data_IF_996002984981
#
_entry.id   IF_996002984981
#
_cell.length_a   1.000
_cell.length_b   1.000
_cell.length_c   1.000
_cell.angle_alpha   90.00
_cell.angle_beta   90.00
_cell.angle_gamma   90.00
#
_symmetry.space_group_name_H-M   'P 1'
#
loop_
_entity.id
_entity.type
_entity.pdbx_description
1 polymer ?
#
# COMPACT_ATOMS: atom_id res chain seq x y z
N UNK A 1 -0.72 -7.03 -27.49
CA UNK A 1 -2.19 -7.05 -28.22
C UNK A 1 -3.27 -6.12 -27.01
N UNK A 2 -3.89 -4.90 -27.38
CA UNK A 2 -4.58 -4.08 -27.08
C UNK A 2 -3.90 -4.29 -25.14
N UNK A 3 -4.20 -4.19 -24.27
CA UNK A 3 -4.27 -3.72 -22.99
C UNK A 3 -3.94 -4.70 -22.29
N UNK A 4 -3.50 -6.09 -22.75
CA UNK A 4 -3.63 -7.67 -22.22
C UNK A 4 -1.65 -7.54 -22.15
N UNK A 5 -1.50 -8.27 -21.37
CA UNK A 5 0.42 -8.34 -20.70
C UNK A 5 0.29 -10.07 -20.83
N UNK A 6 0.99 -10.95 -21.73
CA UNK A 6 1.00 -11.98 -21.35
C UNK A 6 2.32 -12.34 -21.22
N UNK A 7 2.51 -13.88 -20.65
CA UNK A 7 3.64 -14.50 -19.35
C UNK A 7 3.92 -15.20 -20.11
N UNK A 8 5.21 -16.13 -19.80
CA UNK A 8 4.98 -17.23 -20.12
C UNK A 8 6.86 -18.13 -19.40
N UNK A 9 6.72 -19.14 -18.93
CA UNK A 9 7.99 -19.09 -18.87
C UNK A 9 8.28 -20.61 -19.20
N UNK A 10 8.94 -21.06 -19.18
CA UNK A 10 9.33 -22.64 -19.75
C UNK A 10 10.43 -23.43 -19.49
N UNK A 11 10.92 -24.46 -19.26
CA UNK A 11 11.98 -25.04 -18.82
C UNK A 11 13.06 -26.28 -19.37
N UNK A 12 14.00 -26.24 -20.29
CA UNK A 12 14.22 -27.24 -20.65
C UNK A 12 15.27 -27.95 -20.09
N UNK A 13 15.90 -29.06 -19.73
CA UNK A 13 16.62 -30.09 -19.03
C UNK A 13 17.06 -30.97 -20.52
N UNK A 14 18.37 -31.36 -20.32
CA UNK A 14 19.12 -32.10 -21.12
C UNK A 14 19.92 -33.07 -20.09
N UNK A 15 19.57 -34.74 -20.01
CA UNK A 15 20.78 -35.63 -18.88
C UNK A 15 21.34 -36.39 -19.58
N UNK A 16 22.45 -36.31 -19.47
CA UNK A 16 23.70 -37.34 -19.79
C UNK A 16 23.09 -38.58 -20.32
N UNK A 17 21.92 -39.29 -20.50
CA UNK A 17 21.37 -40.15 -20.81
C UNK A 17 21.17 -40.09 -22.30
N UNK A 18 20.68 -38.78 -22.79
CA UNK A 18 20.02 -38.52 -24.01
C UNK A 18 18.34 -37.83 -23.59
N UNK A 19 18.02 -37.80 -22.50
CA UNK A 19 16.44 -37.43 -22.03
C UNK A 19 16.58 -36.32 -22.07
N UNK A 20 15.58 -35.69 -22.76
CA UNK A 20 15.19 -33.99 -22.79
C UNK A 20 14.03 -33.73 -22.80
N UNK A 21 13.90 -32.85 -21.64
CA UNK A 21 12.68 -32.56 -21.08
C UNK A 21 12.45 -31.15 -20.96
N UNK A 22 11.32 -30.74 -21.64
CA UNK A 22 11.01 -29.62 -21.97
C UNK A 22 9.61 -29.20 -21.23
N UNK A 23 8.92 -28.57 -20.23
CA UNK A 23 8.08 -28.08 -19.30
C UNK A 23 8.06 -26.72 -19.11
N UNK A 24 6.70 -26.63 -20.06
CA UNK A 24 5.91 -25.22 -19.52
C UNK A 24 5.77 -24.53 -18.00
N UNK A 25 6.04 -23.93 -17.41
CA UNK A 25 6.13 -23.72 -15.86
C UNK A 25 4.61 -22.93 -15.37
N UNK A 26 4.62 -21.82 -16.80
CA UNK A 26 3.61 -20.58 -16.29
C UNK A 26 2.98 -20.55 -17.69
N UNK A 27 1.90 -20.12 -17.59
CA UNK A 27 1.20 -19.49 -19.04
C UNK A 27 0.12 -18.60 -18.52
N UNK A 28 -0.25 -17.10 -18.53
CA UNK A 28 -0.95 -15.95 -17.83
C UNK A 28 -1.18 -15.11 -18.32
N UNK A 29 -2.25 -14.51 -18.86
CA UNK A 29 -2.73 -13.24 -19.26
C UNK A 29 -3.03 -12.65 -18.55
N UNK A 30 -2.58 -10.81 -18.20
CA UNK A 30 -2.97 -10.21 -17.36
C UNK A 30 -3.75 -9.08 -18.44
N UNK A 31 -4.40 -8.21 -17.11
CA UNK A 31 -5.32 -7.19 -17.51
C UNK A 31 -5.65 -6.21 -16.59
N UNK A 32 -5.33 -4.41 -16.50
CA UNK A 32 -5.45 -3.70 -15.67
C UNK A 32 -7.13 -3.34 -15.76
N UNK A 33 -7.91 -3.59 -14.87
CA UNK A 33 -9.30 -3.02 -15.06
C UNK A 33 -9.18 -1.29 -14.68
N UNK A 34 -9.42 0.06 -14.98
CA UNK A 34 -8.99 0.64 -14.49
C UNK A 34 -10.30 1.25 -13.69
N UNK A 35 -11.79 0.97 -14.22
CA UNK A 35 -12.55 1.23 -13.37
C UNK A 35 -13.11 0.77 -12.17
N UNK A 36 -12.29 -0.73 -11.44
CA UNK A 36 -12.10 -0.72 -10.43
C UNK A 36 -10.84 -0.87 -9.64
N UNK A 37 -9.74 -0.42 -10.49
CA UNK A 37 -8.71 -0.41 -9.68
C UNK A 37 -7.64 -1.70 -9.37
N UNK A 38 -8.30 -2.52 -10.90
CA UNK A 38 -8.09 -3.82 -10.37
C UNK A 38 -7.46 -4.82 -11.68
N UNK A 39 -6.62 -5.49 -11.34
CA UNK A 39 -5.70 -6.46 -12.07
C UNK A 39 -6.98 -7.99 -12.41
N UNK A 40 -7.08 -8.13 -14.08
CA UNK A 40 -7.57 -9.55 -14.05
C UNK A 40 -6.65 -10.51 -14.30
N UNK A 41 -6.31 -11.64 -14.24
CA UNK A 41 -5.71 -12.41 -14.61
C UNK A 41 -6.17 -13.71 -15.18
N UNK A 42 -5.94 -14.15 -16.30
CA UNK A 42 -6.31 -15.59 -16.64
C UNK A 42 -4.87 -16.72 -17.38
N UNK A 43 -5.24 -18.23 -16.85
CA UNK A 43 -4.33 -18.79 -16.88
C UNK A 43 -3.94 -19.43 -15.15
N UNK A 44 -2.35 -19.23 -15.36
CA UNK A 44 -1.99 -19.99 -14.12
C UNK A 44 -2.12 -18.75 -13.00
N UNK A 45 -2.52 -18.85 -11.83
CA UNK A 45 -2.79 -17.84 -10.96
C UNK A 45 -2.16 -18.30 -9.58
N UNK A 46 -2.15 -17.64 -8.82
CA UNK A 46 -2.03 -17.74 -7.34
C UNK A 46 -2.78 -17.37 -6.34
N UNK A 47 -3.98 -18.13 -5.80
CA UNK A 47 -4.83 -18.15 -5.07
C UNK A 47 -4.20 -17.81 -3.41
N UNK A 48 -4.76 -17.22 -2.77
CA UNK A 48 -4.49 -17.13 -1.37
C UNK A 48 -4.28 -15.40 -0.52
N UNK A 49 -4.46 -15.78 0.83
CA UNK A 49 -4.48 -14.53 1.36
C UNK A 49 -2.54 -14.77 2.26
N UNK A 50 -1.96 -13.72 2.66
CA UNK A 50 -0.74 -13.57 3.55
C UNK A 50 -0.84 -13.95 4.59
N UNK A 51 -2.28 -14.41 5.60
CA UNK A 51 -2.15 -15.57 6.46
C UNK A 51 -2.85 -16.90 6.55
N UNK A 52 -2.98 -17.08 5.34
CA UNK A 52 -3.86 -18.61 4.95
C UNK A 52 -2.39 -19.53 3.61
N UNK A 53 -1.57 -18.29 3.38
CA UNK A 53 -0.57 -19.05 2.45
C UNK A 53 -1.16 -19.49 1.07
N UNK A 54 -0.28 -18.85 0.11
CA UNK A 54 -0.44 -18.96 -1.79
C UNK A 54 -1.07 -20.08 -1.98
N UNK A 55 -1.92 -20.54 -2.55
CA UNK A 55 -1.91 -22.09 -4.15
C UNK A 55 -1.74 -21.76 -5.10
N UNK A 56 -0.95 -22.35 -6.12
CA UNK A 56 -0.77 -22.13 -7.53
C UNK A 56 -2.54 -22.47 -7.88
N UNK A 57 -3.13 -21.84 -8.65
CA UNK A 57 -5.09 -22.58 -9.17
C UNK A 57 -4.31 -21.98 -10.29
N UNK A 58 -5.02 -22.96 -11.98
CA UNK A 58 -5.71 -22.46 -13.14
C UNK A 58 -7.22 -22.09 -13.22
N UNK A 59 -7.27 -20.64 -13.86
CA UNK A 59 -8.61 -20.40 -13.93
C UNK A 59 -8.26 -18.90 -14.51
N UNK A 60 -9.38 -18.01 -13.37
CA UNK A 60 -9.37 -16.51 -13.17
C UNK A 60 -8.99 -15.90 -12.37
N UNK A 61 -8.54 -14.82 -11.82
CA UNK A 61 -8.41 -13.84 -10.64
C UNK A 61 -8.60 -12.62 -11.09
N UNK A 62 -9.61 -12.12 -10.12
CA UNK A 62 -9.88 -10.51 -10.22
C UNK A 62 -9.29 -9.99 -8.82
N UNK A 63 -8.21 -9.26 -8.86
CA UNK A 63 -7.65 -8.69 -7.52
C UNK A 63 -7.54 -6.84 -7.48
N UNK A 64 -7.77 -6.09 -6.58
CA UNK A 64 -7.30 -4.92 -6.10
C UNK A 64 -6.08 -4.87 -6.32
N UNK A 65 -5.71 -3.96 -7.17
CA UNK A 65 -4.24 -3.25 -7.42
C UNK A 65 -4.45 -2.02 -6.91
N UNK A 66 -3.82 -1.83 -5.90
CA UNK A 66 -3.17 -0.48 -4.98
C UNK A 66 -2.51 0.48 -5.97
N UNK A 67 -1.35 -0.06 -6.48
CA UNK A 67 -0.32 0.30 -6.63
C UNK A 67 -1.18 1.36 -8.30
N UNK A 68 -2.09 0.88 -8.84
CA UNK A 68 -2.98 1.79 -9.70
C UNK A 68 -3.13 3.65 -9.42
N UNK A 69 -3.83 3.62 -7.77
CA UNK A 69 -3.76 4.74 -7.22
C UNK A 69 -2.94 5.53 -7.31
N UNK A 70 -2.93 7.07 -7.72
CA UNK A 70 -1.55 7.78 -7.08
C UNK A 70 -1.65 8.07 -5.93
N UNK A 71 -0.28 7.92 -5.30
CA UNK A 71 -0.40 8.03 -3.61
C UNK A 71 0.76 7.33 -2.90
N UNK A 72 0.77 7.15 -2.02
CA UNK A 72 1.29 6.53 -0.76
C UNK A 72 0.35 5.22 -0.49
N UNK A 73 1.05 4.13 -0.54
CA UNK A 73 0.77 2.94 -0.66
C UNK A 73 0.60 2.47 1.04
N UNK A 74 -0.50 3.05 1.41
CA UNK A 74 -0.39 2.35 2.81
C UNK A 74 -1.36 3.68 3.66
N UNK A 75 -1.57 3.69 5.11
CA UNK A 75 -2.63 4.13 6.19
C UNK A 75 -2.03 5.45 6.00
N UNK A 76 -2.48 6.26 5.48
CA UNK A 76 -2.41 8.07 6.18
C UNK A 76 -3.46 8.38 6.70
N UNK A 77 -2.56 9.11 8.29
CA UNK A 77 -3.20 9.19 8.99
C UNK A 77 -3.44 10.76 8.82
N UNK A 78 -4.65 11.18 8.95
CA UNK A 78 -5.09 12.75 9.20
C UNK A 78 -4.95 13.44 10.93
N UNK A 79 -4.10 14.45 10.49
CA UNK A 79 -3.41 15.07 11.97
C UNK A 79 -4.33 16.28 11.76
N UNK A 80 -5.12 16.10 12.67
CA UNK A 80 -5.95 17.32 12.75
C UNK A 80 -6.04 18.46 14.23
N UNK A 81 -5.62 19.63 14.44
CA UNK A 81 -5.20 20.65 15.38
C UNK A 81 -6.67 21.89 15.06
N UNK A 82 -5.98 22.72 16.21
CA UNK A 82 -6.80 24.35 15.94
C UNK A 82 -5.06 24.61 16.57
N UNK A 83 -4.62 26.08 15.87
CA UNK A 83 -3.84 27.13 16.35
C UNK A 83 -4.13 28.39 16.52
N UNK A 84 -4.15 28.80 17.93
CA UNK A 84 -4.67 30.29 18.31
C UNK A 84 -4.11 31.19 17.84
N UNK A 85 -2.67 31.16 16.93
CA UNK A 85 -1.97 32.09 16.05
C UNK A 85 -1.19 32.00 15.12
N UNK A 86 -0.54 32.14 14.08
CA UNK A 86 1.08 32.06 13.21
C UNK A 86 1.61 30.73 14.15
N UNK A 87 1.47 29.42 13.77
CA UNK A 87 2.01 28.87 14.85
C UNK A 87 3.06 27.69 13.58
N UNK A 88 4.03 27.03 13.79
CA UNK A 88 4.93 25.81 13.83
C UNK A 88 4.07 24.85 14.03
N UNK A 89 3.91 23.48 13.16
CA UNK A 89 3.31 22.47 13.65
C UNK A 89 4.55 21.36 13.70
N UNK A 90 5.26 20.90 14.17
CA UNK A 90 5.87 19.97 13.74
C UNK A 90 5.25 18.32 14.27
N UNK A 91 5.37 17.43 13.32
CA UNK A 91 5.25 15.69 13.62
C UNK A 91 6.51 15.21 14.09
N UNK A 92 6.58 14.55 15.12
CA UNK A 92 7.71 13.13 15.73
C UNK A 92 6.91 11.87 15.81
N UNK A 93 7.70 11.36 15.54
CA UNK A 93 7.94 9.77 15.71
C UNK A 93 9.06 9.33 16.71
N UNK A 94 8.96 8.63 17.54
CA UNK A 94 10.24 8.00 17.61
C UNK A 94 11.40 8.47 18.21
N UNK A 95 11.27 10.01 18.04
CA UNK A 95 12.39 11.01 18.06
C UNK A 95 12.78 11.41 16.87
N UNK A 96 12.33 11.21 16.01
CA UNK A 96 12.44 11.57 14.68
C UNK A 96 11.24 12.76 13.97
N UNK A 97 11.82 13.61 13.11
CA UNK A 97 11.28 14.22 13.10
C UNK A 97 10.40 13.93 11.48
N UNK A 98 8.76 14.11 11.42
CA UNK A 98 8.46 13.44 9.97
C UNK A 98 7.98 14.47 9.36
N UNK A 99 7.89 15.55 9.99
CA UNK A 99 7.14 16.63 9.06
C UNK A 99 6.99 18.06 10.08
N UNK A 100 7.23 19.35 9.38
CA UNK A 100 7.30 20.60 10.11
C UNK A 100 7.02 21.75 9.02
N UNK A 101 5.75 22.56 9.60
CA UNK A 101 5.12 22.99 8.60
C UNK A 101 4.62 24.52 9.50
N UNK A 102 4.65 25.94 8.83
CA UNK A 102 3.77 26.92 9.69
C UNK A 102 2.81 27.08 8.87
N UNK A 103 1.62 26.68 9.32
CA UNK A 103 0.45 27.29 9.72
C UNK A 103 -0.49 28.46 9.81
N UNK A 104 -1.23 28.84 9.68
CA UNK A 104 -2.00 30.16 9.98
C UNK A 104 -2.58 30.16 11.42
N UNK A 105 -3.19 31.13 11.90
CA UNK A 105 -4.50 31.00 13.12
C UNK A 105 -5.62 30.13 12.26
N UNK A 106 -6.28 29.24 12.98
CA UNK A 106 -7.32 28.51 13.30
C UNK A 106 -7.27 27.26 12.72
N UNK A 107 -8.24 26.60 12.72
CA UNK A 107 -8.14 25.11 12.26
C UNK A 107 -7.01 24.34 11.16
N UNK A 108 -6.35 23.35 11.29
CA UNK A 108 -5.85 22.97 9.94
C UNK A 108 -5.28 21.11 10.02
N UNK A 109 -5.49 20.81 9.15
CA UNK A 109 -5.15 19.30 9.34
C UNK A 109 -3.44 18.91 8.51
N UNK A 110 -2.90 18.46 8.79
CA UNK A 110 -2.13 17.44 8.15
C UNK A 110 -2.20 16.25 7.37
N UNK A 111 -2.03 16.14 5.83
CA UNK A 111 -2.34 14.90 5.54
C UNK A 111 -1.20 14.22 5.13
N UNK A 112 -0.67 13.35 4.57
CA UNK A 112 0.01 12.94 3.59
C UNK A 112 1.52 12.35 4.41
N UNK A 113 1.69 12.67 5.72
CA UNK A 113 2.92 12.26 6.35
C UNK A 113 3.07 10.88 6.40
N UNK A 114 4.53 10.44 5.78
CA UNK A 114 4.61 8.90 6.12
C UNK A 114 5.24 8.52 7.15
N UNK A 115 4.25 7.38 7.62
CA UNK A 115 5.09 6.88 8.79
C UNK A 115 6.33 6.03 8.43
N UNK A 116 7.35 5.84 9.32
CA UNK A 116 8.44 4.93 9.42
C UNK A 116 8.63 3.46 10.36
N UNK A 117 7.39 3.89 10.92
CA UNK A 117 7.35 2.66 12.12
C UNK A 117 5.74 2.58 12.42
N UNK A 118 5.48 1.23 13.48
CA UNK A 118 4.60 1.24 14.77
C UNK A 118 4.60 2.16 15.28
N UNK A 119 3.65 3.19 16.56
CA UNK A 119 4.11 4.07 17.55
C UNK A 119 3.79 4.99 16.93
N UNK A 120 3.30 5.69 18.25
CA UNK A 120 2.77 7.23 18.50
C UNK A 120 3.07 8.01 18.04
N UNK A 121 2.62 8.88 17.10
CA UNK A 121 2.86 10.59 16.85
C UNK A 121 2.28 11.51 17.64
N UNK A 122 3.91 12.14 17.95
CA UNK A 122 3.67 13.41 18.77
C UNK A 122 3.40 14.60 17.83
N UNK A 123 2.26 15.49 18.02
CA UNK A 123 1.93 16.79 17.50
C UNK A 123 2.71 17.63 18.65
N UNK A 124 3.06 18.70 18.10
CA UNK A 124 3.78 19.22 18.80
C UNK A 124 3.40 21.23 17.88
N UNK A 125 2.60 21.84 18.47
CA UNK A 125 2.12 23.27 17.58
C UNK A 125 2.71 24.57 18.79
N UNK A 126 3.99 25.05 18.11
CA UNK A 126 4.43 26.21 18.37
C UNK A 126 3.96 27.40 18.22
N UNK A 127 3.87 28.05 18.49
CA UNK A 127 3.02 29.28 18.49
C UNK A 127 3.96 30.54 18.55
N UNK A 128 3.97 31.42 17.63
CA UNK A 128 4.97 32.84 17.70
C UNK A 128 4.83 33.32 19.00
N UNK A 129 4.70 33.20 19.52
CA UNK A 129 4.34 33.83 21.12
C UNK A 129 5.29 32.68 22.50
N UNK A 130 5.65 31.46 21.36
CA UNK A 130 6.54 30.20 21.92
C UNK A 130 5.55 29.76 22.93
N UNK A 131 4.29 29.27 23.00
CA UNK A 131 3.85 28.44 23.51
C UNK A 131 3.56 27.18 22.97
N UNK A 132 3.58 26.45 23.48
CA UNK A 132 3.90 24.81 23.12
C UNK A 132 2.28 23.99 23.26
N UNK A 133 1.75 23.34 22.57
CA UNK A 133 0.73 22.26 22.56
C UNK A 133 1.00 21.17 22.13
N UNK A 134 1.52 20.08 23.17
CA UNK A 134 0.99 18.68 22.32
C UNK A 134 0.17 17.72 22.36
N UNK A 135 -0.14 17.43 21.53
CA UNK A 135 -0.75 15.93 21.29
C UNK A 135 -0.58 15.07 20.65
N UNK A 136 -0.97 14.17 21.62
CA UNK A 136 -0.46 12.29 21.00
C UNK A 136 -1.30 11.53 20.27
N UNK A 137 -1.03 11.08 19.01
CA UNK A 137 -2.07 10.19 18.22
C UNK A 137 -1.33 8.86 18.52
N UNK A 138 -2.22 7.98 19.21
CA UNK A 138 -1.42 6.46 19.27
C UNK A 138 -1.76 5.79 17.68
N UNK A 139 -0.58 5.32 17.63
CA UNK A 139 -1.19 5.10 15.70
C UNK A 139 -0.18 3.52 15.69
N UNK A 140 -1.23 2.21 16.25
CA UNK A 140 -0.87 0.98 15.70
C UNK A 140 -1.33 0.70 14.27
N UNK A 141 -0.55 0.75 13.31
CA UNK A 141 0.32 0.25 12.15
C UNK A 141 0.34 -1.04 12.11
N UNK A 142 -0.64 -2.07 12.18
CA UNK A 142 -1.15 -3.38 11.94
C UNK A 142 -0.69 -3.89 10.23
N UNK A 143 0.37 -4.88 9.59
CA UNK A 143 0.42 -4.92 8.75
C UNK A 143 -0.97 -5.66 8.03
N UNK A 144 -1.37 -5.07 6.95
CA UNK A 144 -2.89 -5.15 6.43
C UNK A 144 -4.07 -4.19 6.61
N UNK A 145 -3.83 -3.25 7.55
CA UNK A 145 -4.86 -2.51 7.63
C UNK A 145 -4.95 -1.06 6.48
N UNK A 146 -5.89 -1.45 5.68
CA UNK A 146 -6.44 -0.25 4.84
C UNK A 146 -6.72 1.37 5.47
N UNK A 147 -6.66 2.16 4.31
CA UNK A 147 -6.96 3.24 5.10
C UNK A 147 -8.50 3.66 4.87
N UNK A 148 -9.37 4.76 5.56
CA UNK A 148 -10.42 4.82 5.91
C UNK A 148 -11.34 5.34 4.84
N UNK A 149 -11.64 4.19 4.42
CA UNK A 149 -12.52 4.31 2.82
C UNK A 149 -12.04 3.33 2.02
N UNK A 150 -10.94 2.84 1.89
CA UNK A 150 -10.25 1.47 1.14
C UNK A 150 -11.04 0.42 1.35
N UNK A 151 -10.94 -0.13 0.08
CA UNK A 151 -11.44 -2.07 0.30
C UNK A 151 -10.30 -2.65 -0.86
N UNK A 152 -10.05 -3.77 0.38
CA UNK A 152 -9.03 -4.94 -0.60
C UNK A 152 -10.54 -5.63 -0.89
N UNK A 153 -9.93 -6.75 -2.54
CA UNK A 153 -10.28 -7.30 -2.64
C UNK A 153 -9.76 -8.27 -3.75
N UNK A 154 -10.00 -9.76 -3.59
CA UNK A 154 -9.53 -10.70 -4.52
C UNK A 154 -10.81 -11.45 -4.27
N UNK A 155 -10.52 -11.66 -5.80
CA UNK A 155 -11.40 -13.10 -5.89
C UNK A 155 -11.21 -14.35 -7.40
N UNK A 156 -10.86 -15.01 -6.76
CA UNK A 156 -10.58 -16.32 -8.20
C UNK A 156 -11.11 -17.28 -8.43
N UNK A 157 -10.92 -17.68 -9.11
CA UNK A 157 -12.09 -19.02 -9.65
C UNK A 157 -11.33 -19.69 -10.48
N UNK A 158 -11.19 -21.29 -10.32
CA UNK A 158 -10.39 -22.64 -11.08
C UNK A 158 -10.47 -23.71 -10.41
#
# INVERSE_FOLDING_TARGET
VGRWVVSSSATASTGDSGDNEATINMFTATRAIRSLSADLAVGKTSTGDNLLGSTGTYGVSLSRNNSMKPGNLGYTPVFSGIADGPSRVTLTQNGRMLYSEMVPAGPFSVTDVPLYTSGDVTMTVTGDDGREQKQVFPLSVMSGQLSPGEHEFSVAAG
#
